data_IF_301819118430
#
_entry.id   IF_301819118430
#
_cell.length_a   1.000
_cell.length_b   1.000
_cell.length_c   1.000
_cell.angle_alpha   90.00
_cell.angle_beta   90.00
_cell.angle_gamma   90.00
#
_symmetry.space_group_name_H-M   'P 1'
#
loop_
_entity.id
_entity.type
_entity.pdbx_description
1 polymer ?
#
# COMPACT_ATOMS: atom_id res chain seq x y z
N UNK A 1 -36.96 -5.64 -34.25
CA UNK A 1 -35.59 -6.73 -34.81
C UNK A 1 -35.22 -7.66 -33.57
N UNK A 2 -35.63 -9.20 -33.76
CA UNK A 2 -35.55 -9.79 -32.77
C UNK A 2 -33.83 -10.66 -32.77
N UNK A 3 -33.02 -10.16 -32.54
CA UNK A 3 -31.92 -10.92 -32.63
C UNK A 3 -31.66 -12.04 -31.82
N UNK A 4 -31.70 -13.10 -32.89
CA UNK A 4 -31.63 -14.66 -32.29
C UNK A 4 -30.26 -15.14 -32.87
N UNK A 5 -29.73 -15.12 -31.56
CA UNK A 5 -28.31 -15.36 -31.29
C UNK A 5 -28.35 -16.72 -31.29
N UNK A 6 -27.21 -17.60 -32.62
CA UNK A 6 -27.02 -18.72 -32.72
C UNK A 6 -25.55 -19.31 -32.70
N UNK A 7 -25.42 -19.83 -31.94
CA UNK A 7 -24.16 -20.48 -31.28
C UNK A 7 -23.78 -21.24 -32.83
N UNK A 8 -24.05 -21.41 -34.26
CA UNK A 8 -23.52 -21.68 -35.39
C UNK A 8 -23.20 -20.86 -35.87
N UNK A 9 -23.29 -19.83 -35.69
CA UNK A 9 -22.72 -19.06 -36.43
C UNK A 9 -21.29 -18.16 -36.54
N UNK A 10 -20.43 -18.33 -37.07
CA UNK A 10 -19.03 -18.38 -37.34
C UNK A 10 -18.74 -16.31 -36.34
N UNK A 11 -19.16 -16.09 -36.75
CA UNK A 11 -19.17 -14.44 -35.78
C UNK A 11 -19.96 -14.25 -34.02
N UNK A 12 -20.42 -15.73 -33.88
CA UNK A 12 -20.69 -15.62 -32.15
C UNK A 12 -19.74 -16.42 -31.56
N UNK A 13 -19.45 -17.23 -32.31
CA UNK A 13 -17.98 -18.13 -31.90
C UNK A 13 -16.77 -17.49 -31.79
N UNK A 14 -16.58 -16.23 -32.81
CA UNK A 14 -15.32 -15.34 -32.44
C UNK A 14 -15.72 -14.21 -31.44
N UNK A 15 -16.92 -13.99 -31.19
CA UNK A 15 -17.38 -13.05 -30.15
C UNK A 15 -16.97 -13.77 -28.75
N UNK A 16 -17.52 -14.96 -28.56
CA UNK A 16 -17.52 -15.70 -27.80
C UNK A 16 -15.47 -15.73 -27.14
N UNK A 17 -15.04 -16.04 -27.86
CA UNK A 17 -13.78 -16.52 -27.74
C UNK A 17 -12.58 -15.02 -27.53
N UNK A 18 -13.02 -14.23 -28.32
CA UNK A 18 -12.42 -12.46 -28.02
C UNK A 18 -13.21 -12.34 -26.40
N UNK A 19 -13.97 -12.71 -26.06
CA UNK A 19 -14.86 -12.20 -24.80
C UNK A 19 -14.08 -13.34 -23.68
N UNK A 20 -13.82 -14.24 -24.17
CA UNK A 20 -13.05 -15.24 -23.29
C UNK A 20 -11.47 -15.34 -22.72
N UNK A 21 -11.00 -14.44 -24.21
CA UNK A 21 -9.78 -14.33 -23.92
C UNK A 21 -9.18 -12.85 -23.43
N UNK A 22 -10.14 -11.83 -23.44
CA UNK A 22 -10.30 -11.04 -22.54
C UNK A 22 -10.05 -10.95 -21.25
N UNK A 23 -11.25 -11.75 -20.63
CA UNK A 23 -11.38 -12.56 -19.37
C UNK A 23 -10.64 -13.26 -18.84
N UNK A 24 -9.75 -13.79 -19.14
CA UNK A 24 -8.59 -14.57 -18.73
C UNK A 24 -6.97 -13.70 -18.79
N UNK A 25 -7.02 -12.89 -19.69
CA UNK A 25 -6.17 -11.65 -19.64
C UNK A 25 -6.74 -10.94 -18.24
N UNK A 26 -7.70 -9.99 -18.00
CA UNK A 26 -8.01 -9.70 -17.04
C UNK A 26 -7.68 -10.28 -15.86
N UNK A 27 -8.22 -11.93 -15.46
CA UNK A 27 -7.99 -12.80 -14.47
C UNK A 27 -6.79 -12.87 -14.42
N UNK A 28 -5.83 -13.47 -15.07
CA UNK A 28 -4.36 -13.30 -15.68
C UNK A 28 -3.40 -11.83 -15.05
N UNK A 29 -3.42 -10.50 -15.44
CA UNK A 29 -3.36 -9.35 -14.98
C UNK A 29 -3.43 -9.24 -13.42
N UNK A 30 -4.59 -9.19 -12.90
CA UNK A 30 -5.28 -8.88 -11.27
C UNK A 30 -4.85 -10.08 -10.59
N UNK A 31 -4.42 -11.42 -11.34
CA UNK A 31 -3.73 -12.37 -10.08
C UNK A 31 -2.55 -12.32 -10.62
N UNK A 32 -1.12 -11.71 -11.34
CA UNK A 32 -0.22 -11.54 -10.96
C UNK A 32 0.00 -9.73 -10.06
N UNK A 33 -0.63 -8.70 -10.65
CA UNK A 33 -0.85 -8.37 -9.40
C UNK A 33 -0.84 -8.36 -7.96
N UNK A 34 -1.68 -8.98 -7.49
CA UNK A 34 -1.99 -9.52 -6.05
C UNK A 34 -1.05 -10.22 -5.58
N UNK A 35 -0.39 -11.31 -6.91
CA UNK A 35 0.51 -12.33 -6.36
C UNK A 35 2.02 -10.95 -5.78
N UNK A 36 1.86 -10.17 -6.52
CA UNK A 36 3.19 -9.68 -6.96
C UNK A 36 3.48 -8.76 -5.27
N UNK A 37 1.90 -7.92 -4.93
CA UNK A 37 1.61 -6.92 -4.08
C UNK A 37 1.80 -8.00 -2.19
N UNK A 38 1.60 -9.49 -2.82
CA UNK A 38 1.63 -10.59 -1.41
C UNK A 38 2.89 -10.34 -1.14
N UNK A 39 3.85 -10.72 -2.52
CA UNK A 39 5.24 -10.69 -2.48
C UNK A 39 5.93 -9.91 -1.45
N UNK A 40 5.83 -8.98 -2.13
CA UNK A 40 6.36 -7.65 -1.36
C UNK A 40 6.36 -7.40 0.00
N UNK A 41 4.51 -7.42 0.35
CA UNK A 41 4.66 -7.57 1.91
C UNK A 41 4.94 -8.46 3.05
N UNK A 42 5.36 -9.90 1.63
CA UNK A 42 5.83 -10.45 2.85
C UNK A 42 7.63 -10.43 3.05
N UNK A 43 8.47 -9.66 1.81
CA UNK A 43 9.36 -9.45 1.86
C UNK A 43 9.86 -8.45 2.89
N UNK A 44 8.88 -7.34 2.56
CA UNK A 44 8.74 -6.19 3.98
C UNK A 44 8.73 -6.87 5.50
N UNK A 45 7.54 -7.89 5.73
CA UNK A 45 7.38 -8.60 7.02
C UNK A 45 9.04 -8.89 7.07
N UNK A 46 9.13 -9.88 6.34
CA UNK A 46 10.50 -10.52 6.80
C UNK A 46 11.66 -9.36 7.06
N UNK A 47 12.01 -8.62 6.38
CA UNK A 47 12.59 -7.16 6.87
C UNK A 47 12.72 -6.89 8.41
N UNK A 48 11.38 -6.49 8.14
CA UNK A 48 10.77 -5.72 9.85
C UNK A 48 11.57 -6.88 10.94
N UNK A 49 11.14 -8.37 10.48
CA UNK A 49 11.56 -9.65 11.40
C UNK A 49 13.12 -9.26 11.79
N UNK A 50 14.08 -9.16 10.73
CA UNK A 50 15.23 -8.85 11.27
C UNK A 50 15.77 -8.33 11.53
N UNK A 51 15.41 -6.96 12.07
CA UNK A 51 15.57 -5.82 13.16
C UNK A 51 15.23 -5.74 14.30
N UNK A 52 13.91 -6.53 14.55
CA UNK A 52 12.77 -6.53 15.49
C UNK A 52 12.86 -7.43 16.82
N UNK A 53 12.90 -7.40 17.50
CA UNK A 53 12.82 -8.27 19.00
C UNK A 53 10.73 -9.34 18.51
N UNK A 54 10.43 -8.06 18.51
CA UNK A 54 8.80 -8.36 18.40
C UNK A 54 8.53 -7.41 17.42
N UNK A 55 6.92 -7.29 16.80
CA UNK A 55 6.32 -6.12 16.58
C UNK A 55 5.11 -6.13 16.15
N UNK A 56 3.86 -5.03 15.98
CA UNK A 56 2.70 -4.83 16.59
C UNK A 56 2.53 -4.62 15.01
N UNK A 57 1.48 -4.64 14.47
CA UNK A 57 1.29 -4.09 12.89
C UNK A 57 -0.37 -3.68 12.92
N UNK A 58 -0.74 -2.52 12.22
CA UNK A 58 -1.65 -2.37 12.07
C UNK A 58 -2.98 -2.01 13.12
N UNK A 59 -2.17 -1.34 13.99
CA UNK A 59 -2.70 -1.00 15.22
C UNK A 59 -3.31 0.65 15.11
N UNK A 60 -3.95 0.93 16.39
CA UNK A 60 -4.75 1.70 16.91
C UNK A 60 -4.48 2.40 18.56
N UNK A 61 -3.91 3.58 18.95
CA UNK A 61 -3.65 3.74 19.69
C UNK A 61 -3.85 5.00 19.96
N UNK A 62 -4.86 5.51 20.87
CA UNK A 62 -5.70 6.61 21.35
C UNK A 62 -4.45 8.08 21.86
N UNK A 63 -4.37 9.00 21.20
CA UNK A 63 -3.60 10.15 21.71
C UNK A 63 -4.09 10.45 22.85
N UNK A 64 -3.23 11.74 23.24
CA UNK A 64 -4.10 12.41 24.66
C UNK A 64 -5.18 13.02 24.64
N UNK A 65 -5.99 13.44 23.53
CA UNK A 65 -7.46 13.75 23.06
C UNK A 65 -8.15 12.95 23.12
N UNK A 66 -7.69 11.51 23.15
CA UNK A 66 -8.93 10.43 22.84
C UNK A 66 -8.84 9.69 21.48
N UNK A 67 -8.32 10.42 20.39
CA UNK A 67 -8.37 10.38 19.11
C UNK A 67 -7.82 9.00 18.71
N UNK A 68 -8.26 7.85 18.14
CA UNK A 68 -7.73 6.85 17.55
C UNK A 68 -6.54 7.06 16.46
N UNK A 69 -5.02 6.81 17.24
CA UNK A 69 -4.25 7.12 15.79
C UNK A 69 -3.71 5.70 15.51
N UNK A 70 -4.12 5.61 13.76
CA UNK A 70 -3.19 4.45 13.36
C UNK A 70 -1.92 4.37 13.10
N UNK A 71 -1.35 3.16 13.48
CA UNK A 71 -0.14 3.00 13.71
C UNK A 71 0.62 1.73 12.51
N UNK A 72 0.80 2.15 11.37
CA UNK A 72 1.30 0.73 10.43
C UNK A 72 1.94 -0.70 10.83
N UNK A 73 3.31 0.05 12.02
CA UNK A 73 4.02 -0.74 12.37
C UNK A 73 5.08 -0.10 13.65
N UNK A 74 4.51 -0.80 15.09
CA UNK A 74 5.78 -0.75 16.08
C UNK A 74 5.84 -1.69 16.31
N UNK A 75 7.52 -1.33 16.30
CA UNK A 75 8.20 -2.34 16.68
C UNK A 75 9.41 -2.50 18.03
N UNK A 76 9.72 -3.42 18.70
CA UNK A 76 10.33 -3.69 19.66
C UNK A 76 11.79 -3.70 19.62
N UNK A 77 12.63 -3.56 19.88
CA UNK A 77 13.98 -3.07 19.04
C UNK A 77 14.70 -3.84 20.60
N UNK A 78 16.37 -3.95 20.70
CA UNK A 78 17.07 -3.62 21.74
C UNK A 78 17.52 -2.17 22.20
N UNK A 79 16.89 -1.35 21.48
CA UNK A 79 17.22 0.29 21.72
C UNK A 79 16.00 0.73 22.07
N UNK A 80 14.48 0.42 22.40
CA UNK A 80 13.59 0.00 22.28
C UNK A 80 12.63 0.16 21.41
N UNK A 81 11.19 1.41 21.59
CA UNK A 81 10.55 1.04 20.75
C UNK A 81 10.12 2.13 19.14
N UNK A 82 10.05 1.54 18.21
CA UNK A 82 10.24 2.11 17.02
C UNK A 82 8.82 2.33 16.45
N UNK A 83 8.73 3.16 16.16
CA UNK A 83 7.00 3.96 15.28
C UNK A 83 7.45 3.82 13.47
N UNK A 84 7.09 2.69 13.02
CA UNK A 84 7.26 2.98 11.12
C UNK A 84 5.87 3.34 10.52
N UNK A 85 6.31 4.53 9.95
CA UNK A 85 5.03 4.74 8.82
C UNK A 85 5.69 4.30 7.52
N UNK A 86 4.69 3.52 6.75
CA UNK A 86 5.18 2.86 5.34
C UNK A 86 4.13 3.60 4.31
N UNK A 87 4.95 4.38 3.65
CA UNK A 87 4.29 4.89 2.14
C UNK A 87 4.73 4.59 1.42
N UNK A 88 4.06 3.54 0.29
CA UNK A 88 3.94 3.20 -1.25
C UNK A 88 4.08 4.23 -1.74
N UNK A 89 5.36 4.23 -2.32
CA UNK A 89 5.61 5.70 -3.41
C UNK A 89 6.79 5.31 -4.43
N UNK A 90 6.35 5.46 -5.29
CA UNK A 90 6.99 4.99 -6.72
C UNK A 90 7.56 6.61 -7.31
N UNK A 91 9.04 6.05 -7.52
CA UNK A 91 10.07 7.44 -7.84
C UNK A 91 10.93 7.99 -6.90
N UNK A 92 11.32 9.10 -7.16
CA UNK A 92 12.31 9.72 -6.37
C UNK A 92 11.91 10.70 -5.66
N UNK A 93 11.93 11.05 -4.00
CA UNK A 93 11.12 11.64 -3.53
C UNK A 93 12.19 13.03 -2.99
N UNK A 94 12.02 13.92 -3.04
CA UNK A 94 12.54 15.24 -2.48
C UNK A 94 11.86 15.79 -1.72
N UNK A 95 12.49 15.96 -0.19
CA UNK A 95 11.86 16.22 0.78
C UNK A 95 13.13 16.96 2.29
N UNK A 96 12.54 17.94 2.85
CA UNK A 96 13.25 17.78 4.48
C UNK A 96 12.87 18.04 5.23
N UNK A 97 12.78 17.91 6.64
CA UNK A 97 12.03 18.05 7.88
C UNK A 97 11.97 19.36 8.19
N UNK A 98 12.08 20.88 7.56
CA UNK A 98 11.63 22.00 7.61
C UNK A 98 11.06 22.35 6.15
N UNK A 99 10.58 21.46 5.36
CA UNK A 99 9.42 21.29 3.62
C UNK A 99 7.88 21.10 4.78
N UNK A 100 6.90 21.70 4.23
CA UNK A 100 5.72 21.49 4.10
C UNK A 100 4.84 20.06 3.14
N UNK A 101 5.37 20.79 2.30
CA UNK A 101 5.17 19.18 1.20
C UNK A 101 6.65 18.68 0.75
N UNK A 102 6.58 17.51 0.45
CA UNK A 102 7.74 16.69 -0.32
C UNK A 102 7.15 16.57 -1.41
N UNK A 103 8.43 16.49 -2.03
CA UNK A 103 8.28 16.44 -3.72
C UNK A 103 8.71 14.72 -4.53
N UNK A 104 7.77 14.33 -5.45
CA UNK A 104 7.42 13.07 -6.14
C UNK A 104 8.24 13.17 -7.54
N UNK A 105 9.44 12.58 -8.20
CA UNK A 105 9.01 12.78 -9.29
C UNK A 105 9.25 11.22 -9.98
N UNK A 106 8.52 10.31 -10.50
CA UNK A 106 8.53 9.72 -11.35
C UNK A 106 7.77 9.60 -12.84
N UNK A 107 8.43 8.73 -13.62
CA UNK A 107 8.06 8.67 -14.94
C UNK A 107 7.62 10.28 -15.93
N UNK A 108 8.70 11.23 -15.29
CA UNK A 108 8.50 12.49 -15.63
C UNK A 108 7.84 13.41 -15.17
N UNK A 109 6.85 12.95 -14.77
CA UNK A 109 5.75 13.31 -13.68
C UNK A 109 6.08 13.90 -12.66
N UNK A 110 5.65 15.35 -11.97
CA UNK A 110 5.77 15.61 -10.35
C UNK A 110 4.34 16.09 -9.73
N UNK A 111 4.89 15.52 -8.62
CA UNK A 111 3.73 15.54 -7.91
C UNK A 111 4.27 15.60 -6.38
N UNK A 112 3.08 16.35 -5.31
CA UNK A 112 3.65 17.20 -3.94
C UNK A 112 2.64 16.01 -3.32
N UNK A 113 2.99 15.85 -1.83
CA UNK A 113 2.21 15.05 -0.79
C UNK A 113 2.46 15.76 0.47
N UNK A 114 1.90 16.17 1.15
CA UNK A 114 2.01 16.63 2.87
C UNK A 114 3.32 16.43 3.45
N UNK A 115 4.35 16.94 4.37
CA UNK A 115 5.18 16.19 4.98
C UNK A 115 5.11 15.09 6.12
N UNK A 116 5.15 13.70 6.02
CA UNK A 116 4.85 12.89 7.00
C UNK A 116 5.73 13.17 8.48
N UNK A 117 6.54 13.63 8.12
CA UNK A 117 6.85 13.87 9.62
C UNK A 117 6.38 14.52 10.86
N UNK A 118 5.25 15.80 10.53
CA UNK A 118 4.06 15.83 11.62
C UNK A 118 3.49 14.87 12.02
N UNK A 119 2.83 13.99 11.42
CA UNK A 119 1.63 12.77 11.37
C UNK A 119 2.30 11.43 12.16
N UNK A 120 3.83 11.65 11.95
CA UNK A 120 4.84 10.64 12.72
C UNK A 120 5.20 11.21 14.16
N UNK A 121 5.76 12.47 14.30
CA UNK A 121 5.62 12.49 15.44
C UNK A 121 4.26 12.77 16.58
N UNK A 122 3.04 12.86 16.01
CA UNK A 122 1.88 12.78 16.84
C UNK A 122 1.64 11.25 17.10
N UNK A 123 1.93 10.24 15.94
CA UNK A 123 2.27 8.81 16.71
C UNK A 123 2.96 8.01 17.33
N UNK A 124 4.25 9.15 17.03
CA UNK A 124 5.02 8.81 18.77
C UNK A 124 4.64 9.31 19.89
N UNK A 125 3.68 10.60 19.73
CA UNK A 125 3.13 11.06 20.81
C UNK A 125 2.49 10.22 21.87
N UNK A 126 1.50 9.67 20.46
CA UNK A 126 0.75 8.70 20.99
C UNK A 126 0.85 7.59 21.81
N UNK A 127 2.09 6.86 20.99
CA UNK A 127 2.64 5.67 22.11
C UNK A 127 3.49 6.19 23.02
N UNK A 128 3.96 7.15 23.51
CA UNK A 128 4.33 7.26 24.30
C UNK A 128 3.28 8.01 25.87
N UNK A 129 2.33 8.34 25.40
CA UNK A 129 1.08 8.35 26.44
C UNK A 129 0.32 7.21 26.42
N UNK A 130 0.54 6.12 26.37
CA UNK A 130 -0.11 5.20 25.90
C UNK A 130 0.84 3.91 26.41
N UNK A 131 1.91 4.29 27.32
CA UNK A 131 3.33 3.65 27.95
C UNK A 131 3.31 3.54 29.10
#
# INVERSE_FOLDING_TARGET
MTFTFSLSDPTSIALLAAALGLIVGIVTVLGYKRYRARRERLAREARIAGVSVDYLRDIAVPDASGTEVHIDYLLLTTRGLLVLDVRDIAGNVFGSDSMTEWTVMAAGRRFTFANPQAALYDRIAAVRGSA
#
